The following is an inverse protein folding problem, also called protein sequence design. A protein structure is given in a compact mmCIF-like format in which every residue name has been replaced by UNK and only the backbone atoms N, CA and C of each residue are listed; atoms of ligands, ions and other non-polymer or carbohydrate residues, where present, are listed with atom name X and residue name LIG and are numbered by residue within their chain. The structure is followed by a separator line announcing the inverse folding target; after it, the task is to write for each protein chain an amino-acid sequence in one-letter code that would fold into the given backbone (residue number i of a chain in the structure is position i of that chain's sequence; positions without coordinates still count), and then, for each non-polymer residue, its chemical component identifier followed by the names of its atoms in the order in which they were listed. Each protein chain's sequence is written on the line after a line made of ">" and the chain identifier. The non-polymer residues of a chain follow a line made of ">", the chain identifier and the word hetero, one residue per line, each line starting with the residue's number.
data_IF_467774016353
#
_entry.id   IF_467774016353
#
_cell.length_a   1.000
_cell.length_b   1.000
_cell.length_c   1.000
_cell.angle_alpha   90.00
_cell.angle_beta   90.00
_cell.angle_gamma   90.00
#
_symmetry.space_group_name_H-M   'P 1'
#
loop_
_entity.id
_entity.type
_entity.pdbx_description
1 polymer ?
#
# COMPACT_ATOMS: atom_id res chain seq x y z
N UNK A 1 6.68 31.37 51.63
CA UNK A 1 5.24 30.33 51.45
C UNK A 1 4.30 30.69 50.00
N UNK A 2 4.40 31.94 49.50
CA UNK A 2 3.59 31.99 47.92
C UNK A 2 4.21 32.06 47.15
N UNK A 3 5.45 31.61 46.73
CA UNK A 3 5.97 31.24 45.92
C UNK A 3 5.74 29.67 45.27
N UNK A 4 5.69 28.98 46.67
CA UNK A 4 5.74 27.41 46.38
C UNK A 4 4.16 27.14 46.01
N UNK A 5 3.36 27.98 46.29
CA UNK A 5 1.94 27.90 46.02
C UNK A 5 1.67 28.24 44.12
N UNK A 6 2.47 29.63 44.16
CA UNK A 6 2.47 29.30 42.56
C UNK A 6 2.94 28.28 41.71
N UNK A 7 4.14 28.14 41.95
CA UNK A 7 4.65 26.64 41.39
C UNK A 7 3.71 25.52 41.25
N UNK A 8 3.26 24.92 42.45
CA UNK A 8 2.32 24.29 42.38
C UNK A 8 1.33 23.80 41.09
N UNK A 9 0.42 25.52 41.15
CA UNK A 9 -0.77 26.08 40.65
C UNK A 9 -0.40 26.05 39.05
N UNK A 10 1.15 26.17 38.53
CA UNK A 10 1.17 25.99 37.34
C UNK A 10 1.38 24.66 36.85
N UNK A 11 2.27 24.39 37.69
CA UNK A 11 2.42 22.68 37.07
C UNK A 11 1.18 21.88 37.38
N UNK A 12 0.06 22.20 38.15
CA UNK A 12 -1.19 20.98 38.58
C UNK A 12 -2.11 21.89 36.93
N UNK A 13 -1.96 23.25 36.52
CA UNK A 13 -2.48 23.67 34.93
C UNK A 13 -2.03 23.06 34.20
N UNK A 14 -0.44 22.80 33.83
CA UNK A 14 0.46 22.24 32.40
C UNK A 14 -0.31 20.55 32.59
N UNK A 15 -0.10 20.26 33.84
CA UNK A 15 -0.53 18.93 34.00
C UNK A 15 -1.59 18.53 33.10
N UNK A 16 -2.68 19.30 33.89
CA UNK A 16 -4.11 18.89 33.29
C UNK A 16 -4.25 19.39 32.00
N UNK A 17 -3.64 21.03 31.14
CA UNK A 17 -3.72 20.57 29.62
C UNK A 17 -3.45 19.90 28.90
N UNK A 18 -2.20 18.89 29.58
CA UNK A 18 -1.01 17.80 28.60
C UNK A 18 -2.46 16.45 28.99
N UNK A 19 -2.74 16.46 29.79
CA UNK A 19 -3.85 15.34 30.35
C UNK A 19 -5.01 15.98 28.94
N UNK A 20 -5.77 16.26 29.15
CA UNK A 20 -6.87 17.29 28.51
C UNK A 20 -6.25 17.23 26.84
N UNK A 21 -5.43 17.66 26.33
CA UNK A 21 -4.67 17.14 24.70
C UNK A 21 -4.46 15.87 24.82
N UNK A 22 -4.06 14.98 25.51
CA UNK A 22 -3.62 13.01 24.97
C UNK A 22 -4.84 13.06 25.23
N UNK A 23 -6.28 13.29 26.08
CA UNK A 23 -7.41 12.62 25.52
C UNK A 23 -8.22 13.15 24.33
N UNK A 24 -8.22 14.61 23.69
CA UNK A 24 -8.49 14.65 22.88
C UNK A 24 -7.78 14.46 21.60
N UNK A 25 -6.56 14.36 21.83
CA UNK A 25 -6.47 13.58 20.38
C UNK A 25 -6.31 12.15 20.33
N UNK A 26 -6.67 11.17 21.21
CA UNK A 26 -6.87 9.72 21.19
C UNK A 26 -8.08 9.76 20.45
N UNK A 27 -9.17 10.62 21.50
CA UNK A 27 -10.44 10.97 20.66
C UNK A 27 -10.79 10.84 19.34
N UNK A 28 -10.22 12.38 18.53
CA UNK A 28 -10.24 12.65 17.55
C UNK A 28 -9.36 11.39 16.27
N UNK A 29 -8.29 10.90 17.20
CA UNK A 29 -8.12 9.60 16.20
C UNK A 29 -8.70 8.44 16.17
N UNK A 30 -9.18 7.94 17.65
CA UNK A 30 -10.07 6.61 17.65
C UNK A 30 -11.50 7.53 16.61
N UNK A 31 -12.43 8.13 16.51
CA UNK A 31 -13.10 8.65 15.99
C UNK A 31 -13.06 8.61 14.57
N UNK A 32 -12.10 9.57 13.72
CA UNK A 32 -11.34 9.05 12.55
C UNK A 32 -10.90 8.00 12.15
N UNK A 33 -10.33 7.25 12.87
CA UNK A 33 -10.60 5.72 12.40
C UNK A 33 -12.10 4.79 12.55
N UNK A 34 -12.38 5.02 13.56
CA UNK A 34 -13.76 4.58 13.09
C UNK A 34 -15.01 5.22 12.01
N UNK A 35 -14.69 6.08 12.11
CA UNK A 35 -15.60 7.02 10.56
C UNK A 35 -14.80 6.39 8.96
N UNK A 36 -13.47 6.19 9.51
CA UNK A 36 -12.66 5.89 8.23
C UNK A 36 -13.62 4.79 7.92
N UNK A 37 -13.28 3.48 9.22
CA UNK A 37 -13.73 2.15 9.04
C UNK A 37 -15.12 2.59 8.08
N UNK A 38 -16.03 3.04 8.68
CA UNK A 38 -17.57 3.04 8.12
C UNK A 38 -17.41 3.33 7.05
N UNK A 39 -16.40 4.21 7.01
CA UNK A 39 -16.83 4.75 4.91
C UNK A 39 -16.47 3.89 4.30
N UNK A 40 -14.92 3.01 4.54
CA UNK A 40 -14.53 1.81 3.79
C UNK A 40 -15.43 0.15 3.97
N UNK A 41 -16.25 0.18 5.20
CA UNK A 41 -17.69 -0.94 4.77
C UNK A 41 -18.48 -0.34 4.11
N UNK A 42 -18.74 0.62 3.93
CA UNK A 42 -19.78 0.69 2.29
C UNK A 42 -19.15 0.54 0.72
N UNK A 43 -19.73 -0.44 0.24
CA UNK A 43 -19.06 -1.40 -0.31
C UNK A 43 -18.42 -0.92 -2.13
N UNK A 44 -19.02 0.56 -2.49
CA UNK A 44 -18.94 1.73 -3.49
C UNK A 44 -17.85 2.03 -2.96
N UNK A 45 -17.47 2.68 -2.08
CA UNK A 45 -16.42 3.46 -1.37
C UNK A 45 -15.28 2.92 -1.30
N UNK A 46 -15.29 1.57 -0.57
CA UNK A 46 -14.46 0.65 -0.30
C UNK A 46 -13.56 0.05 -1.18
N UNK A 47 -14.57 -0.44 -2.66
CA UNK A 47 -13.68 -0.65 -3.71
C UNK A 47 -12.84 0.29 -4.52
N UNK A 48 -13.74 1.64 -4.80
CA UNK A 48 -13.09 2.84 -5.04
C UNK A 48 -11.58 3.05 -4.31
N UNK A 49 -12.04 3.27 -3.34
CA UNK A 49 -10.26 3.73 -2.12
C UNK A 49 -9.58 2.37 -2.50
N UNK A 50 -9.84 1.12 -2.32
CA UNK A 50 -9.04 -0.16 -2.98
C UNK A 50 -8.12 0.23 -4.18
N UNK A 51 -8.72 0.99 -5.29
CA UNK A 51 -8.40 0.89 -6.67
C UNK A 51 -7.60 1.95 -6.43
N UNK A 52 -7.68 3.57 -5.83
CA UNK A 52 -6.76 4.58 -5.80
C UNK A 52 -5.89 4.55 -5.36
N UNK A 53 -5.58 3.42 -4.24
CA UNK A 53 -4.51 3.32 -3.21
C UNK A 53 -3.61 2.33 -4.00
N UNK A 54 -4.80 1.49 -4.58
CA UNK A 54 -3.51 0.56 -4.95
C UNK A 54 -2.69 0.92 -6.22
N UNK A 55 -3.26 1.76 -7.23
CA UNK A 55 -3.00 2.75 -8.10
C UNK A 55 -1.59 3.81 -7.97
N UNK A 56 -2.37 4.07 -7.26
CA UNK A 56 -0.82 5.53 -6.39
C UNK A 56 0.25 4.71 -5.71
N UNK A 57 -0.01 3.87 -5.40
CA UNK A 57 1.10 3.24 -4.17
C UNK A 57 1.67 2.12 -5.95
N UNK A 58 1.51 1.94 -6.71
CA UNK A 58 2.31 0.74 -8.01
C UNK A 58 3.06 2.04 -8.60
N UNK A 59 2.68 3.91 -8.84
CA UNK A 59 3.38 4.41 -9.26
C UNK A 59 4.23 5.24 -8.66
N UNK A 60 3.43 6.19 -7.31
CA UNK A 60 4.40 6.93 -6.76
C UNK A 60 5.41 6.59 -5.49
N UNK A 61 4.48 5.65 -4.41
CA UNK A 61 5.09 4.76 -2.91
C UNK A 61 5.60 3.18 -3.55
N UNK A 62 6.61 3.24 -2.82
CA UNK A 62 6.77 1.29 -2.61
C UNK A 62 6.16 0.80 -1.50
N UNK A 63 5.07 1.46 -0.61
CA UNK A 63 4.22 1.45 -0.01
C UNK A 63 3.39 0.32 -0.39
N UNK A 64 3.41 -1.11 0.05
CA UNK A 64 2.32 -2.16 -0.64
C UNK A 64 0.79 -0.88 -0.12
N UNK A 65 0.51 -1.62 -1.19
CA UNK A 65 -1.21 -1.28 -0.78
C UNK A 65 -2.40 -2.65 -0.30
N UNK A 66 -2.02 -3.33 0.25
CA UNK A 66 -1.79 -4.92 0.84
C UNK A 66 -2.84 -4.38 1.84
N UNK A 67 -2.65 -3.59 3.05
CA UNK A 67 -3.37 -2.87 4.73
C UNK A 67 -4.52 -2.44 4.12
N UNK A 68 -4.57 -1.59 3.08
CA UNK A 68 -5.96 -0.93 2.35
C UNK A 68 -7.01 -2.26 1.91
N UNK A 69 -6.71 -3.70 1.51
CA UNK A 69 -7.37 -4.35 1.05
C UNK A 69 -7.57 -5.20 2.11
N UNK A 70 -6.84 -5.55 2.93
CA UNK A 70 -6.93 -6.08 4.39
C UNK A 70 -7.99 -5.68 5.39
N UNK A 71 -7.85 -3.87 5.16
CA UNK A 71 -8.80 -3.26 6.16
C UNK A 71 -10.34 -3.09 5.36
N UNK A 72 -10.50 -3.25 4.15
CA UNK A 72 -11.70 -3.59 3.46
C UNK A 72 -12.46 -4.50 3.66
N UNK A 73 -11.38 -6.19 3.37
CA UNK A 73 -12.01 -7.14 3.04
C UNK A 73 -12.29 -7.47 5.02
N UNK A 74 -11.52 -7.01 5.79
CA UNK A 74 -11.81 -6.97 7.26
C UNK A 74 -13.13 -6.50 8.08
N UNK A 75 -13.23 -5.42 7.46
CA UNK A 75 -14.89 -4.51 7.67
C UNK A 75 -15.44 -4.77 7.14
N UNK A 76 -15.72 -6.18 5.75
CA UNK A 76 -16.73 -6.53 5.19
C UNK A 76 -15.93 -7.73 4.35
N UNK A 77 -16.14 -9.28 4.87
CA UNK A 77 -15.70 -10.44 4.27
C UNK A 77 -16.58 -10.39 2.95
N UNK A 78 -17.19 -10.04 2.57
CA UNK A 78 -18.36 -10.63 1.32
C UNK A 78 -17.36 -9.39 0.46
N UNK A 79 -16.35 -8.89 0.67
CA UNK A 79 -15.69 -8.26 -0.49
C UNK A 79 -14.35 -8.86 -0.52
N UNK A 80 -14.07 -9.66 -0.32
CA UNK A 80 -12.89 -10.81 -0.41
C UNK A 80 -11.98 -10.43 -2.04
N UNK A 81 -13.18 -11.53 -2.65
CA UNK A 81 -13.09 -11.03 -4.31
C UNK A 81 -13.10 -9.63 -5.12
N UNK A 82 -14.11 -9.04 -4.51
CA UNK A 82 -14.10 -7.94 -5.38
C UNK A 82 -12.78 -7.11 -5.14
N UNK A 83 -12.50 -6.37 -3.63
CA UNK A 83 -11.62 -5.80 -3.22
C UNK A 83 -10.01 -6.30 -3.93
N UNK A 84 -9.96 -7.74 -3.93
CA UNK A 84 -8.41 -8.23 -4.73
C UNK A 84 -8.64 -8.01 -6.32
N UNK A 85 -9.48 -7.84 -6.59
CA UNK A 85 -9.97 -7.61 -8.26
C UNK A 85 -9.81 -6.54 -8.76
N UNK A 86 -10.10 -5.96 -8.06
CA UNK A 86 -9.95 -3.72 -7.88
C UNK A 86 -8.78 -3.75 -7.92
N UNK A 87 -8.22 -4.17 -6.52
CA UNK A 87 -6.62 -4.19 -6.09
C UNK A 87 -5.66 -4.40 -7.37
N UNK A 88 -6.11 -5.34 -7.44
CA UNK A 88 -5.33 -6.09 -9.03
C UNK A 88 -5.65 -5.39 -9.93
N UNK A 89 -6.45 -4.58 -10.81
CA UNK A 89 -6.69 -3.10 -11.73
C UNK A 89 -5.96 -2.35 -11.30
N UNK A 90 -6.16 -1.57 -10.53
CA UNK A 90 -5.91 -0.46 -10.41
C UNK A 90 -4.26 -0.56 -10.03
N UNK A 91 -3.23 -1.90 -9.79
CA UNK A 91 -2.25 -1.73 -9.38
C UNK A 91 -1.39 -2.38 -10.59
N UNK A 92 -2.17 -3.06 -11.76
CA UNK A 92 -1.63 -2.94 -13.18
C UNK A 92 -1.64 -2.07 -13.91
N UNK A 93 -3.04 -1.45 -13.74
CA UNK A 93 -3.00 0.04 -14.44
C UNK A 93 -1.79 0.92 -14.14
N UNK A 94 -1.27 0.89 -12.69
CA UNK A 94 -0.05 1.71 -12.22
C UNK A 94 1.03 1.53 -12.78
N UNK A 95 1.18 0.22 -12.55
CA UNK A 95 2.68 -0.80 -13.39
C UNK A 95 2.79 -0.53 -15.08
N UNK A 96 1.38 -0.14 -15.89
CA UNK A 96 1.66 -0.11 -17.00
C UNK A 96 1.90 0.98 -17.33
N UNK A 97 1.37 2.14 -16.70
CA UNK A 97 1.80 3.31 -16.05
C UNK A 97 3.30 3.83 -16.05
N UNK A 98 4.01 3.00 -15.10
CA UNK A 98 5.38 2.67 -14.98
C UNK A 98 6.07 2.43 -16.39
N UNK A 99 6.00 0.83 -16.89
CA UNK A 99 6.11 0.27 -18.31
C UNK A 99 6.34 1.73 -19.35
N UNK A 100 4.74 2.64 -19.62
CA UNK A 100 5.13 3.39 -20.22
C UNK A 100 6.19 4.64 -19.81
N UNK A 101 6.57 4.91 -18.91
CA UNK A 101 7.32 5.69 -18.22
C UNK A 101 9.03 5.20 -18.64
N UNK A 102 8.85 4.23 -18.46
CA UNK A 102 10.33 3.73 -18.55
C UNK A 102 10.67 3.47 -20.08
N UNK A 103 9.60 3.51 -20.90
CA UNK A 103 9.48 3.22 -22.40
C UNK A 103 9.98 4.48 -23.22
N UNK A 104 9.32 5.84 -22.65
CA UNK A 104 9.95 6.68 -22.89
C UNK A 104 11.20 7.46 -22.31
N UNK A 105 11.34 7.09 -21.25
CA UNK A 105 12.66 7.19 -20.88
C UNK A 105 14.08 6.66 -21.47
N UNK A 106 13.84 5.36 -22.16
CA UNK A 106 14.32 5.18 -22.99
C UNK A 106 14.95 6.08 -24.24
N UNK A 107 13.65 6.24 -24.96
CA UNK A 107 14.00 7.17 -25.93
C UNK A 107 14.98 8.42 -26.03
N UNK A 108 14.34 8.83 -24.69
CA UNK A 108 14.97 10.07 -24.01
C UNK A 108 16.57 10.26 -23.81
N UNK A 109 16.82 9.13 -22.96
CA UNK A 109 17.76 9.07 -22.09
C UNK A 109 18.91 7.52 -22.77
N UNK A 110 19.03 7.35 -23.98
CA UNK A 110 19.85 6.05 -24.74
C UNK A 110 21.04 5.63 -24.65
N UNK A 111 21.74 5.76 -23.22
CA UNK A 111 22.56 5.39 -22.90
C UNK A 111 22.39 4.05 -21.87
N UNK A 112 23.38 2.83 -23.04
CA UNK A 112 22.95 1.31 -22.48
C UNK A 112 23.72 1.24 -21.44
N UNK A 113 23.32 0.90 -20.17
CA UNK A 113 23.68 0.07 -19.25
C UNK A 113 24.20 -1.00 -19.56
N UNK A 114 25.05 -1.83 -19.23
CA UNK A 114 25.15 -3.36 -18.99
C UNK A 114 25.22 -3.72 -18.14
N UNK A 115 23.58 -3.94 -17.43
CA UNK A 115 23.91 -4.63 -16.18
C UNK A 115 23.34 -6.12 -16.50
N UNK A 116 23.95 -7.38 -15.54
CA UNK A 116 23.46 -8.46 -15.89
C UNK A 116 21.80 -8.79 -15.61
N UNK A 117 21.27 -7.77 -14.71
CA UNK A 117 19.76 -7.94 -14.60
C UNK A 117 19.33 -7.61 -15.97
N UNK A 118 19.33 -6.61 -16.84
CA UNK A 118 19.01 -6.60 -18.19
C UNK A 118 18.99 -7.30 -19.42
N UNK A 119 20.33 -8.29 -19.32
CA UNK A 119 20.79 -9.26 -19.88
C UNK A 119 19.57 -10.52 -19.82
N UNK A 120 19.07 -10.73 -18.04
CA UNK A 120 18.16 -11.96 -17.26
C UNK A 120 16.70 -11.55 -18.19
N UNK A 121 16.36 -10.09 -18.27
CA UNK A 121 15.00 -9.58 -18.26
C UNK A 121 15.23 -9.66 -20.12
N UNK A 122 15.98 -9.62 -20.69
CA UNK A 122 15.64 -9.44 -22.16
C UNK A 122 16.09 -11.48 -22.65
N UNK A 123 16.58 -12.22 -21.84
CA UNK A 123 16.24 -13.62 -22.06
C UNK A 123 15.00 -13.98 -22.02
N UNK A 124 14.31 -13.57 -20.84
CA UNK A 124 12.86 -14.72 -20.53
C UNK A 124 11.53 -13.35 -20.90
N UNK A 125 12.28 -11.98 -21.22
CA UNK A 125 10.99 -11.23 -22.17
C UNK A 125 9.81 -10.84 -20.94
N UNK A 126 8.41 -10.65 -21.59
CA UNK A 126 7.81 -10.73 -21.11
C UNK A 126 7.21 -11.73 -19.79
N UNK A 127 7.63 -12.81 -19.67
CA UNK A 127 7.28 -13.53 -18.59
C UNK A 127 7.97 -13.07 -17.71
N UNK A 128 9.02 -12.87 -17.33
CA UNK A 128 9.96 -12.13 -16.02
C UNK A 128 8.70 -10.97 -15.12
N UNK A 129 7.56 -10.66 -15.73
CA UNK A 129 6.44 -9.45 -14.87
C UNK A 129 5.77 -10.89 -14.20
N UNK A 130 5.69 -11.86 -14.45
CA UNK A 130 4.98 -12.57 -13.38
C UNK A 130 5.82 -12.59 -11.86
N UNK A 131 7.17 -11.96 -11.96
CA UNK A 131 7.85 -11.77 -10.86
C UNK A 131 7.34 -10.40 -9.95
N UNK A 132 6.44 -9.74 -10.65
CA UNK A 132 5.42 -8.58 -10.20
C UNK A 132 5.11 -8.71 -9.22
N UNK A 133 4.68 -10.13 -8.34
CA UNK A 133 4.18 -10.32 -6.93
C UNK A 133 5.20 -10.28 -6.04
N UNK A 134 6.38 -9.73 -6.40
CA UNK A 134 7.76 -10.07 -5.08
C UNK A 134 7.20 -8.70 -4.52
N UNK A 135 7.37 -7.81 -3.49
CA UNK A 135 7.17 -6.92 -2.97
C UNK A 135 8.32 -6.23 -3.14
N UNK A 136 8.23 -4.83 -3.39
CA UNK A 136 9.28 -4.01 -3.98
C UNK A 136 10.41 -4.09 -5.30
N UNK A 137 10.46 -5.11 -5.61
CA UNK A 137 10.71 -5.43 -6.77
C UNK A 137 10.13 -5.51 -7.77
N UNK A 138 8.95 -5.88 -7.59
CA UNK A 138 7.85 -5.87 -9.06
C UNK A 138 7.19 -4.51 -9.54
N UNK A 139 7.45 -3.43 -8.75
CA UNK A 139 7.07 -1.69 -9.40
C UNK A 139 8.24 -1.23 -10.16
N UNK A 140 9.56 -1.50 -9.86
CA UNK A 140 10.80 -1.50 -10.78
C UNK A 140 11.13 -2.61 -11.75
N UNK A 141 10.49 -3.50 -12.01
CA UNK A 141 10.66 -4.25 -12.41
C UNK A 141 9.68 -3.97 -13.91
N UNK A 142 8.56 -3.45 -13.71
CA UNK A 142 7.69 -2.97 -15.06
C UNK A 142 8.20 -1.59 -15.43
N UNK A 143 8.93 -0.60 -14.78
CA UNK A 143 9.84 0.01 -15.80
C UNK A 143 10.32 -0.34 -16.63
N UNK A 144 11.39 -1.10 -15.83
CA UNK A 144 12.86 -1.96 -16.80
C UNK A 144 12.00 -2.58 -18.09
N UNK A 145 10.97 -2.80 -18.03
CA UNK A 145 10.50 -3.56 -18.95
C UNK A 145 10.19 -3.09 -20.27
N UNK A 146 9.25 -1.60 -19.58
CA UNK A 146 9.22 -0.92 -20.70
C UNK A 146 10.87 -0.55 -21.60
N UNK A 147 11.84 0.00 -20.48
CA UNK A 147 13.19 0.44 -20.80
C UNK A 147 13.07 -0.40 -21.35
N UNK A 148 12.98 -1.39 -21.61
CA UNK A 148 13.91 -2.71 -22.63
C UNK A 148 12.85 -3.38 -24.00
N UNK A 149 11.84 -2.30 -24.04
CA UNK A 149 10.85 -2.41 -25.27
C UNK A 149 10.49 -3.88 -25.16
N UNK A 150 9.77 -4.65 -24.19
CA UNK A 150 9.21 -5.82 -24.36
C UNK A 150 7.82 -5.73 -24.84
N UNK A 151 7.12 -6.72 -25.26
CA UNK A 151 5.69 -6.59 -25.76
C UNK A 151 5.20 -6.00 -24.77
N UNK A 152 3.81 -5.01 -25.15
CA UNK A 152 3.26 -4.61 -23.68
C UNK A 152 2.10 -5.56 -23.60
N UNK A 153 1.40 -5.98 -24.21
CA UNK A 153 0.32 -6.92 -24.10
C UNK A 153 0.58 -7.77 -22.95
N UNK A 154 1.47 -9.22 -23.59
CA UNK A 154 2.04 -9.74 -22.78
C UNK A 154 2.34 -9.45 -21.48
N UNK A 155 3.48 -8.38 -21.51
CA UNK A 155 3.94 -7.92 -20.35
C UNK A 155 3.06 -7.56 -19.18
N UNK A 156 1.43 -6.79 -19.78
CA UNK A 156 0.76 -6.24 -18.89
C UNK A 156 0.09 -7.81 -18.38
N UNK A 157 -0.69 -8.74 -19.54
CA UNK A 157 -0.41 -10.04 -18.66
C UNK A 157 -0.22 -10.75 -17.99
N UNK A 158 0.77 -10.50 -17.66
CA UNK A 158 1.96 -11.54 -17.34
C UNK A 158 2.01 -10.35 -15.98
N UNK A 159 1.99 -9.35 -16.04
CA UNK A 159 2.04 -8.45 -14.41
C UNK A 159 1.05 -8.75 -13.75
N UNK A 160 -0.74 -8.69 -14.32
CA UNK A 160 -1.36 -8.91 -14.20
C UNK A 160 -1.69 -10.06 -13.07
N UNK A 161 -1.05 -11.26 -13.63
CA UNK A 161 -0.93 -12.30 -12.73
C UNK A 161 -0.42 -12.12 -11.77
N UNK A 162 1.12 -11.77 -11.72
CA UNK A 162 1.68 -11.79 -10.48
C UNK A 162 1.40 -11.00 -9.92
N UNK A 163 0.19 -9.72 -9.70
CA UNK A 163 -0.11 -8.40 -8.76
C UNK A 163 -1.32 -9.18 -7.91
N UNK A 164 -2.30 -10.66 -8.81
CA UNK A 164 -3.06 -11.21 -8.14
C UNK A 164 -2.68 -12.41 -7.40
N UNK A 165 -1.73 -12.95 -7.71
CA UNK A 165 -1.27 -13.93 -6.65
C UNK A 165 -0.37 -12.96 -5.22
N UNK A 166 0.11 -11.73 -5.81
CA UNK A 166 0.15 -10.85 -4.17
C UNK A 166 -0.65 -10.58 -3.53
N UNK A 167 -1.83 -10.27 -3.96
CA UNK A 167 -3.09 -9.36 -3.69
C UNK A 167 -3.34 -11.18 -2.51
N UNK A 168 -3.92 -12.21 -3.46
CA UNK A 168 -4.17 -13.32 -3.17
C UNK A 168 -3.40 -13.51 -1.59
N UNK A 169 -2.05 -13.87 -1.93
CA UNK A 169 -1.19 -14.17 -0.95
C UNK A 169 -1.06 -13.36 0.44
N UNK A 170 -0.86 -12.38 -0.24
CA UNK A 170 -0.32 -11.09 1.31
C UNK A 170 -1.89 -11.31 2.18
N UNK A 171 -3.23 -11.39 1.25
CA UNK A 171 -4.20 -10.86 2.10
C UNK A 171 -4.62 -12.24 2.77
N UNK A 172 -4.42 -13.81 2.38
CA UNK A 172 -4.53 -14.63 2.87
C UNK A 172 -3.86 -14.74 4.41
N UNK A 173 -2.32 -14.25 4.20
CA UNK A 173 -1.77 -14.76 4.83
C UNK A 173 -1.94 -13.23 6.31
N UNK A 174 -2.46 -12.39 6.07
CA UNK A 174 -2.74 -11.61 7.14
C UNK A 174 -4.35 -11.60 7.97
N UNK A 175 -5.09 -12.36 7.04
CA UNK A 175 -6.23 -13.07 7.05
C UNK A 175 -5.93 -14.10 8.33
N UNK A 176 -4.92 -15.03 7.77
CA UNK A 176 -4.41 -15.93 9.26
C UNK A 176 -3.94 -15.72 10.34
N UNK A 177 -3.36 -14.42 10.61
CA UNK A 177 -2.82 -14.15 12.07
C UNK A 177 -4.18 -13.91 12.73
N UNK A 178 -4.22 -14.41 14.03
CA UNK A 178 -5.19 -14.56 14.41
C UNK A 178 -4.96 -13.04 15.55
N UNK A 179 -6.88 -12.33 15.69
CA UNK A 179 -7.13 -11.27 16.46
C UNK A 179 -6.32 -10.99 17.87
N UNK A 180 -5.58 -12.32 18.21
CA UNK A 180 -4.83 -12.01 19.94
C UNK A 180 -3.44 -10.82 19.24
N UNK A 181 -2.53 -11.69 18.57
CA UNK A 181 -1.91 -11.10 17.62
C UNK A 181 -2.18 -9.38 17.16
N UNK A 182 -2.85 -8.84 16.59
CA UNK A 182 -3.49 -7.57 16.24
C UNK A 182 -3.91 -6.70 17.59
N UNK A 183 -4.23 -7.07 18.24
CA UNK A 183 -4.88 -6.96 19.59
C UNK A 183 -3.05 -6.63 20.86
N UNK A 184 -2.54 -7.30 20.89
CA UNK A 184 -1.19 -7.33 21.05
C UNK A 184 -0.24 -5.92 20.77
N UNK A 185 -0.48 -6.06 19.65
CA UNK A 185 0.74 -5.04 18.84
C UNK A 185 0.04 -3.66 19.08
N UNK A 186 -1.42 -3.66 18.92
CA UNK A 186 -2.03 -2.27 19.42
C UNK A 186 -1.66 -2.08 20.59
N UNK A 187 -1.38 -2.48 21.97
CA UNK A 187 -1.23 -2.45 23.18
C UNK A 187 0.24 -1.90 23.67
N UNK A 188 1.46 -2.22 22.16
CA UNK A 188 2.43 -1.85 22.41
C UNK A 188 3.24 -0.87 21.41
N UNK A 189 1.64 -0.07 20.87
CA UNK A 189 2.22 0.59 20.12
C UNK A 189 1.07 2.33 20.79
N UNK A 190 0.39 2.11 21.20
CA UNK A 190 -0.61 3.40 22.56
C UNK A 190 -0.05 3.16 24.01
#
# INVERSE_FOLDING_TARGET
>A
MQYIFLIIMERSIIAGSAIATKGWRTFMVESAVLWLLKLLSAPAVGLSSVFVIAFVSATLVPLGSEPAVFAVIKANPAMFWPAILVATCGNTLGGALDYLIGYRAKVAFAKERKSRWFGWLAHYGAKTMLLSWVPAIGDPLCTLAGWLHLPFWPSVGYMAIGKFLRYLTMTAALLYIPDSFWRQLGAMLG
#
